data_IF_726105246273
#
_entry.id   IF_726105246273
#
_cell.length_a   1.000
_cell.length_b   1.000
_cell.length_c   1.000
_cell.angle_alpha   90.00
_cell.angle_beta   90.00
_cell.angle_gamma   90.00
#
_symmetry.space_group_name_H-M   'P 1'
#
loop_
_entity.id
_entity.type
_entity.pdbx_description
1 polymer ?
#
# COMPACT_ATOMS: atom_id res chain seq x y z
N UNK A 1 -2.07 8.15 12.09
CA UNK A 1 -1.42 7.54 11.10
C UNK A 1 -0.02 8.44 10.43
N UNK A 2 0.78 8.06 10.67
CA UNK A 2 2.38 8.07 9.96
C UNK A 2 2.83 7.77 8.76
N UNK A 3 3.71 8.30 8.02
CA UNK A 3 4.15 7.83 6.80
C UNK A 3 5.06 6.84 7.12
N UNK A 4 4.99 5.56 6.98
CA UNK A 4 5.78 4.07 7.04
C UNK A 4 5.06 3.67 7.77
N UNK A 5 3.91 3.59 8.30
CA UNK A 5 3.03 3.22 8.90
C UNK A 5 2.23 2.25 8.34
N UNK A 6 2.07 0.68 8.62
CA UNK A 6 1.36 -0.03 7.85
C UNK A 6 0.00 -0.53 8.48
N UNK A 7 -1.08 -0.51 7.50
CA UNK A 7 -2.83 -0.35 8.02
C UNK A 7 -3.50 -1.60 6.89
N UNK A 8 -4.17 -2.33 7.75
CA UNK A 8 -5.18 -2.48 6.80
C UNK A 8 -6.40 -2.21 6.31
N UNK A 9 -6.24 -1.83 4.75
CA UNK A 9 -7.10 -1.30 4.27
C UNK A 9 -8.03 -2.02 3.29
N UNK A 10 -9.24 -1.75 3.47
CA UNK A 10 -10.31 -2.44 2.05
C UNK A 10 -10.50 -1.34 1.10
N UNK A 11 -9.53 -2.04 0.32
CA UNK A 11 -9.94 -1.82 -1.09
C UNK A 11 -11.40 -2.17 -1.92
N UNK A 12 -11.85 -2.78 -1.36
CA UNK A 12 -13.45 -2.28 -1.66
C UNK A 12 -13.45 -3.15 -3.17
N UNK A 13 -14.81 -2.56 -4.20
CA UNK A 13 -15.06 -3.30 -5.14
C UNK A 13 -14.30 -2.41 -6.26
N UNK A 14 -13.46 -2.87 -6.99
CA UNK A 14 -12.37 -2.58 -7.67
C UNK A 14 -12.74 -3.01 -9.00
N UNK A 15 -12.37 -1.94 -10.30
CA UNK A 15 -12.91 -2.42 -11.41
C UNK A 15 -11.11 -2.37 -12.27
N UNK A 16 -11.74 -3.77 -13.32
CA UNK A 16 -10.58 -3.99 -13.90
C UNK A 16 -9.39 -4.44 -12.72
N UNK A 17 -7.79 -4.25 -13.37
CA UNK A 17 -6.27 -4.44 -12.76
C UNK A 17 -6.50 -3.58 -11.11
N UNK A 18 -7.29 -3.29 -10.95
CA UNK A 18 -7.17 -2.55 -9.48
C UNK A 18 -6.90 -3.04 -8.03
N UNK A 19 -6.55 -3.41 -7.11
CA UNK A 19 -6.27 -3.86 -6.36
C UNK A 19 -7.38 -4.24 -5.44
N UNK A 20 -8.01 -5.65 -5.11
CA UNK A 20 -8.71 -5.93 -4.52
C UNK A 20 -8.68 -6.44 -3.13
N UNK A 21 -9.66 -6.10 -2.14
CA UNK A 21 -10.12 -7.00 -0.88
C UNK A 21 -9.21 -6.34 0.12
N UNK A 22 -9.31 -6.69 1.33
CA UNK A 22 -8.60 -6.12 2.42
C UNK A 22 -7.03 -6.53 2.37
N UNK A 23 -6.00 -5.57 2.50
CA UNK A 23 -5.07 -6.11 2.29
C UNK A 23 -4.13 -4.92 3.09
N UNK A 24 -2.98 -5.17 3.46
CA UNK A 24 -2.02 -3.74 4.04
C UNK A 24 -1.14 -3.19 3.07
N UNK A 25 -1.32 -1.76 3.95
CA UNK A 25 -0.75 -0.75 2.71
C UNK A 25 -0.21 0.08 3.61
N UNK A 26 1.09 0.85 3.10
CA UNK A 26 1.89 1.59 3.96
C UNK A 26 1.62 3.30 3.29
N UNK A 27 1.30 3.66 4.28
CA UNK A 27 1.22 5.26 4.40
C UNK A 27 2.76 6.07 3.60
N UNK A 28 2.19 6.54 2.31
CA UNK A 28 3.16 7.46 1.75
C UNK A 28 3.13 8.71 1.74
N UNK A 29 1.68 9.23 1.94
CA UNK A 29 1.75 10.71 2.16
C UNK A 29 2.19 11.09 3.51
N UNK A 30 2.61 12.35 3.71
CA UNK A 30 3.55 13.14 4.38
C UNK A 30 2.35 13.44 5.69
N UNK A 31 3.33 13.50 6.90
CA UNK A 31 2.89 13.47 8.43
C UNK A 31 1.98 14.29 8.89
N UNK A 32 2.22 15.97 7.89
CA UNK A 32 1.27 17.07 8.38
C UNK A 32 0.19 17.05 7.61
N UNK A 33 0.01 16.27 6.31
CA UNK A 33 -0.85 16.00 5.48
C UNK A 33 -1.93 15.21 6.51
N UNK A 34 -1.30 13.75 7.08
CA UNK A 34 -2.09 13.20 7.52
C UNK A 34 -2.66 13.51 8.97
N UNK A 35 -2.15 14.58 9.76
CA UNK A 35 -2.76 14.97 10.70
C UNK A 35 -3.72 16.39 10.44
N UNK A 36 -3.68 16.98 9.22
CA UNK A 36 -4.65 18.05 9.13
C UNK A 36 -5.95 17.47 8.13
N UNK A 37 -5.38 16.55 7.13
CA UNK A 37 -6.59 16.06 6.10
C UNK A 37 -7.20 14.52 6.90
N UNK A 38 -8.55 14.72 6.39
CA UNK A 38 -9.39 13.45 6.58
C UNK A 38 -9.26 12.72 5.66
N UNK A 39 -7.70 12.47 5.51
CA UNK A 39 -7.16 11.27 3.90
C UNK A 39 -5.85 10.82 4.32
N UNK A 40 -5.41 10.00 3.99
CA UNK A 40 -3.97 9.45 3.73
C UNK A 40 -4.00 8.51 2.29
N UNK A 41 -2.90 8.73 1.66
CA UNK A 41 -2.28 8.44 0.87
C UNK A 41 -1.69 7.11 0.56
N UNK A 42 -2.01 5.85 0.21
CA UNK A 42 -1.46 4.39 0.58
C UNK A 42 -1.18 3.64 -0.60
N UNK A 43 -0.17 2.90 -0.38
CA UNK A 43 0.50 1.81 -1.71
C UNK A 43 0.14 0.60 -0.72
N UNK A 44 -0.15 -0.41 -1.48
CA UNK A 44 -0.97 -2.03 -1.17
C UNK A 44 0.22 -2.28 -1.32
N UNK A 45 -0.04 -3.99 0.04
CA UNK A 45 0.90 -4.39 -0.49
C UNK A 45 0.65 -5.96 -1.08
N UNK A 46 1.64 -6.66 -1.44
CA UNK A 46 1.37 -8.03 -1.94
C UNK A 46 2.87 -9.22 -2.09
N UNK A 47 1.89 -10.70 -1.13
CA UNK A 47 2.84 -11.64 -1.35
C UNK A 47 3.47 -12.33 -2.53
N UNK A 48 3.31 -11.34 -3.22
CA UNK A 48 2.79 -12.19 -4.59
C UNK A 48 4.96 -11.29 -5.05
N UNK A 49 5.58 -11.98 -5.06
CA UNK A 49 6.98 -11.56 -5.42
C UNK A 49 8.01 -11.78 -6.27
N UNK A 50 7.36 -13.02 -7.51
CA UNK A 50 7.61 -13.39 -8.55
C UNK A 50 8.41 -12.36 -9.81
N UNK A 51 8.26 -11.33 -9.89
CA UNK A 51 8.35 -10.45 -10.46
C UNK A 51 8.32 -8.75 -9.81
N UNK A 52 9.41 -8.19 -9.73
CA UNK A 52 9.48 -6.66 -9.29
C UNK A 52 9.87 -5.65 -10.37
N UNK A 53 8.29 -5.18 -10.41
CA UNK A 53 8.24 -4.20 -11.81
C UNK A 53 8.93 -2.60 -11.55
N UNK A 54 9.54 -2.00 -12.22
CA UNK A 54 10.23 -0.73 -11.94
C UNK A 54 9.76 0.14 -10.75
N UNK A 55 8.20 0.16 -11.09
CA UNK A 55 7.09 0.96 -9.77
C UNK A 55 6.46 0.19 -8.64
N UNK A 56 7.66 -0.62 -8.54
CA UNK A 56 7.30 -1.80 -7.45
C UNK A 56 8.42 -1.68 -6.38
N UNK A 57 8.32 -2.03 -5.00
CA UNK A 57 9.45 -2.03 -4.32
C UNK A 57 9.50 -3.29 -3.40
N UNK A 58 10.30 -4.16 -3.15
CA UNK A 58 10.52 -5.08 -1.87
C UNK A 58 10.47 -5.07 -0.97
N UNK A 59 9.88 -5.29 -0.43
CA UNK A 59 9.49 -5.21 1.07
C UNK A 59 9.29 -6.28 2.20
N UNK A 60 9.94 -6.05 3.62
CA UNK A 60 9.21 -7.41 4.50
C UNK A 60 8.29 -6.50 5.75
N UNK A 61 7.17 -7.52 5.10
CA UNK A 61 5.82 -7.21 6.19
C UNK A 61 5.91 -8.51 7.17
N UNK A 62 5.39 -8.35 8.56
CA UNK A 62 5.63 -9.99 9.40
C UNK A 62 6.56 -10.84 8.90
N UNK A 63 7.76 -10.42 8.64
CA UNK A 63 9.00 -11.34 8.28
C UNK A 63 8.40 -12.37 7.06
N UNK A 64 7.15 -12.03 6.61
CA UNK A 64 7.51 -12.70 5.25
C UNK A 64 7.72 -11.21 4.12
N UNK A 65 8.68 -11.91 2.78
CA UNK A 65 8.53 -11.38 1.40
C UNK A 65 7.28 -11.00 1.39
N UNK A 66 7.81 -9.56 0.68
CA UNK A 66 6.68 -9.09 -0.10
C UNK A 66 6.86 -7.62 -1.07
N UNK A 67 6.03 -7.00 -1.87
CA UNK A 67 5.81 -6.10 -2.74
C UNK A 67 4.80 -5.07 -2.51
N UNK A 68 5.28 -3.60 -2.35
CA UNK A 68 4.76 -2.44 -2.13
C UNK A 68 4.44 -2.18 -4.14
N UNK A 69 3.06 -1.79 -4.18
CA UNK A 69 2.80 -1.96 -5.53
C UNK A 69 2.63 -0.49 -6.09
N UNK A 70 3.39 0.49 -6.02
CA UNK A 70 3.57 2.02 -6.29
C UNK A 70 2.38 2.21 -7.52
N UNK A 71 2.25 1.82 -8.31
CA UNK A 71 1.25 1.97 -9.95
C UNK A 71 -0.52 1.50 -9.34
N UNK A 72 -0.56 0.71 -7.74
CA UNK A 72 -1.76 0.93 -7.07
C UNK A 72 -2.46 1.74 -5.76
N UNK A 73 -1.30 2.90 -6.16
CA UNK A 73 -2.12 4.31 -5.03
C UNK A 73 -3.09 4.83 -5.09
N UNK A 74 -3.30 4.35 -4.15
CA UNK A 74 -5.46 4.91 -3.56
C UNK A 74 -5.69 6.15 -2.20
#
# INVERSE_FOLDING_TARGET
MKRGEVWWVNFGRSVGGEVKKIRPAVIVSNNASNTFMNRVQVIPLTSHVDRLYPSEAAVQFEGKEGKAMADQLA
#
